data_IF_899646602051
#
_entry.id   IF_899646602051
#
_cell.length_a   1.000
_cell.length_b   1.000
_cell.length_c   1.000
_cell.angle_alpha   90.00
_cell.angle_beta   90.00
_cell.angle_gamma   90.00
#
_symmetry.space_group_name_H-M   'P 1'
#
loop_
_entity.id
_entity.type
_entity.pdbx_description
1 polymer ?
#
# COMPACT_ATOMS: atom_id res chain seq x y z
N UNK A 1 31.21 7.87 17.55
CA UNK A 1 31.65 5.58 17.65
C UNK A 1 30.00 5.02 18.01
N UNK A 2 28.98 5.97 17.35
CA UNK A 2 27.75 4.92 17.07
C UNK A 2 27.25 5.24 15.90
N UNK A 3 27.47 3.93 14.88
CA UNK A 3 27.31 4.11 13.40
C UNK A 3 27.37 4.31 12.44
N UNK A 4 28.75 3.81 12.12
CA UNK A 4 29.20 4.02 10.49
C UNK A 4 27.94 3.27 9.56
N UNK A 5 26.96 3.89 10.02
CA UNK A 5 25.70 2.61 9.27
C UNK A 5 24.55 4.18 8.10
N UNK A 6 24.12 3.17 7.23
CA UNK A 6 23.10 4.44 6.22
C UNK A 6 22.45 5.42 7.20
N UNK A 7 22.10 5.10 8.14
CA UNK A 7 21.29 6.49 9.18
C UNK A 7 22.62 7.21 9.94
N UNK A 8 22.33 8.71 9.71
CA UNK A 8 23.20 9.64 10.58
C UNK A 8 22.58 10.01 11.55
N UNK A 9 23.15 9.96 12.42
CA UNK A 9 22.46 10.69 13.64
C UNK A 9 21.15 12.31 14.02
N UNK A 10 21.60 12.78 13.13
CA UNK A 10 20.71 13.84 12.14
C UNK A 10 18.88 13.00 11.92
N UNK A 11 18.76 11.73 11.29
CA UNK A 11 17.73 11.02 10.63
C UNK A 11 17.13 10.41 11.96
N UNK A 12 17.64 10.44 13.26
CA UNK A 12 17.10 9.70 14.55
C UNK A 12 16.86 10.91 15.25
N UNK A 13 17.31 11.97 15.18
CA UNK A 13 16.84 13.21 15.72
C UNK A 13 15.62 13.52 14.99
N UNK A 14 15.80 13.83 13.77
CA UNK A 14 14.45 14.31 12.95
C UNK A 14 12.68 13.38 13.21
N UNK A 15 13.26 11.64 12.97
CA UNK A 15 12.89 10.77 13.14
C UNK A 15 11.71 10.92 14.61
N UNK A 16 12.36 11.37 15.95
CA UNK A 16 11.95 10.93 17.18
C UNK A 16 11.14 12.48 17.62
N UNK A 17 11.95 13.60 16.93
CA UNK A 17 11.28 15.04 16.82
C UNK A 17 10.45 15.41 16.51
N UNK A 18 10.06 14.66 14.99
CA UNK A 18 8.61 14.64 14.65
C UNK A 18 7.07 13.87 15.63
N UNK A 19 7.68 12.60 15.60
CA UNK A 19 6.68 11.81 16.48
C UNK A 19 6.54 13.08 18.05
N UNK A 20 7.08 13.48 18.55
CA UNK A 20 7.20 14.48 19.80
C UNK A 20 6.53 15.75 19.57
N UNK A 21 6.70 16.09 18.42
CA UNK A 21 6.00 17.49 17.34
C UNK A 21 4.46 16.88 17.62
N UNK A 22 4.14 15.81 16.95
CA UNK A 22 3.19 15.07 16.50
C UNK A 22 1.66 15.10 17.94
N UNK A 23 2.99 14.14 19.04
CA UNK A 23 2.61 14.09 20.48
C UNK A 23 1.98 15.36 21.20
N UNK A 24 2.61 16.52 20.99
CA UNK A 24 2.39 17.46 21.83
C UNK A 24 1.52 18.18 21.29
N UNK A 25 1.63 18.59 19.78
CA UNK A 25 -0.06 18.94 18.87
C UNK A 25 -1.32 18.33 19.70
N UNK A 26 -0.79 17.22 19.73
CA UNK A 26 -2.14 16.14 19.82
C UNK A 26 -2.80 16.40 21.36
N UNK A 27 -1.84 16.59 22.16
CA UNK A 27 -1.96 16.74 23.63
C UNK A 27 -1.81 18.35 23.85
N UNK A 28 -1.51 19.02 22.98
CA UNK A 28 -2.04 20.60 23.03
C UNK A 28 -3.33 21.09 22.99
N UNK A 29 -3.31 20.20 21.51
CA UNK A 29 -5.29 20.62 21.06
C UNK A 29 -6.19 19.84 21.81
N UNK A 30 -5.89 18.35 22.60
CA UNK A 30 -6.92 18.04 23.45
C UNK A 30 -6.74 18.40 24.86
N UNK A 31 -6.42 19.23 25.09
CA UNK A 31 -6.58 20.28 26.59
C UNK A 31 -7.59 21.52 26.56
N UNK A 32 -7.71 21.70 25.55
CA UNK A 32 -9.57 22.17 25.63
C UNK A 32 -10.48 22.05 25.85
N UNK A 33 -10.41 20.80 25.79
CA UNK A 33 -11.86 20.36 24.94
C UNK A 33 -12.57 19.50 26.76
N UNK A 34 -13.43 20.60 27.30
CA UNK A 34 -14.19 20.04 28.97
C UNK A 34 -15.22 19.79 28.60
N UNK A 35 -16.00 19.37 27.78
CA UNK A 35 -17.65 18.74 28.04
C UNK A 35 -16.95 17.77 26.60
N UNK A 36 -18.01 16.56 26.50
CA UNK A 36 -18.07 15.75 25.53
C UNK A 36 -18.83 15.79 24.28
N UNK A 37 -19.63 17.09 24.44
CA UNK A 37 -20.33 17.97 23.22
C UNK A 37 -19.22 18.94 22.46
N UNK A 38 -18.32 19.54 23.41
CA UNK A 38 -17.32 20.24 22.45
C UNK A 38 -16.04 19.51 21.31
N UNK A 39 -15.87 18.15 22.30
CA UNK A 39 -14.88 16.98 21.20
C UNK A 39 -15.27 16.71 19.97
N UNK A 40 -17.16 15.96 20.24
CA UNK A 40 -17.75 15.66 19.64
C UNK A 40 -18.34 16.40 17.94
N UNK A 41 -19.00 17.59 18.63
CA UNK A 41 -19.90 18.50 17.62
C UNK A 41 -18.42 19.93 16.71
N UNK A 42 -16.77 19.73 17.62
CA UNK A 42 -16.64 21.07 17.22
C UNK A 42 -17.36 22.43 17.12
N UNK A 43 -17.69 22.60 18.02
CA UNK A 43 -18.82 23.96 18.26
C UNK A 43 -19.98 24.05 17.02
N UNK A 44 -19.90 23.29 15.93
CA UNK A 44 -20.80 23.20 14.72
C UNK A 44 -20.35 24.37 13.74
N UNK A 45 -19.23 25.09 13.96
CA UNK A 45 -18.10 25.89 13.13
C UNK A 45 -17.31 25.61 12.98
N UNK A 46 -17.44 24.45 12.15
CA UNK A 46 -15.77 24.16 12.18
C UNK A 46 -15.57 24.36 10.12
N UNK A 47 -14.96 25.11 9.92
CA UNK A 47 -15.08 25.80 8.70
C UNK A 47 -14.35 24.66 7.34
N UNK A 48 -15.28 24.60 6.50
CA UNK A 48 -15.48 23.87 5.25
C UNK A 48 -13.94 23.25 5.03
N UNK A 49 -13.09 23.84 5.05
CA UNK A 49 -11.46 23.51 4.63
C UNK A 49 -10.76 22.67 5.82
N UNK A 50 -11.18 23.06 6.98
CA UNK A 50 -10.52 21.89 8.04
C UNK A 50 -11.57 20.52 7.62
N UNK A 51 -13.00 20.22 7.83
CA UNK A 51 -13.25 19.39 7.59
C UNK A 51 -13.31 18.58 6.57
N UNK A 52 -12.78 19.18 4.95
CA UNK A 52 -11.92 18.65 3.95
C UNK A 52 -11.17 18.42 3.94
N UNK A 53 -9.82 19.11 4.85
CA UNK A 53 -8.68 18.56 5.36
C UNK A 53 -8.42 17.22 5.71
N UNK A 54 -9.40 17.28 7.13
CA UNK A 54 -9.54 15.88 7.57
C UNK A 54 -10.15 14.80 6.94
N UNK A 55 -11.15 14.58 5.84
CA UNK A 55 -11.47 13.63 5.58
C UNK A 55 -9.98 13.31 4.48
N UNK A 56 -9.77 14.08 3.80
CA UNK A 56 -8.59 13.49 3.00
C UNK A 56 -7.76 13.10 3.84
N UNK A 57 -7.18 13.30 5.23
CA UNK A 57 -6.09 13.04 5.79
C UNK A 57 -6.23 11.68 5.84
N UNK A 58 -7.84 11.50 6.33
CA UNK A 58 -8.70 10.13 7.07
C UNK A 58 -8.41 8.90 5.73
N UNK A 59 -8.28 9.53 4.41
CA UNK A 59 -8.12 8.53 3.59
C UNK A 59 -6.94 8.26 2.33
N UNK A 60 -5.93 9.34 2.99
CA UNK A 60 -4.44 9.02 3.09
C UNK A 60 -3.39 8.32 3.83
N UNK A 61 -3.54 7.12 3.34
CA UNK A 61 -2.29 6.21 3.86
C UNK A 61 -1.16 5.93 3.44
N UNK A 62 0.27 5.57 3.97
CA UNK A 62 1.61 5.71 4.07
C UNK A 62 1.84 4.02 2.84
N UNK A 63 0.71 3.26 3.52
CA UNK A 63 0.58 1.68 2.87
C UNK A 63 0.23 1.87 1.57
N UNK A 64 -0.88 2.60 1.38
CA UNK A 64 -1.76 3.33 0.33
C UNK A 64 -0.87 3.57 -0.84
N UNK A 65 0.13 4.89 -0.39
CA UNK A 65 0.68 5.31 -1.28
C UNK A 65 2.53 4.60 -1.95
N UNK A 66 2.58 3.89 -0.90
CA UNK A 66 3.46 2.56 -1.65
C UNK A 66 3.00 1.71 -2.26
N UNK A 67 1.67 1.23 -2.13
CA UNK A 67 0.83 0.59 -3.23
C UNK A 67 0.61 1.14 -4.68
N UNK A 68 0.50 2.37 -4.27
CA UNK A 68 -0.47 2.96 -5.77
C UNK A 68 1.33 3.25 -6.48
N UNK A 69 2.13 3.43 -5.90
CA UNK A 69 3.69 3.91 -6.62
C UNK A 69 3.77 2.66 -6.97
N UNK A 70 3.98 1.35 -6.57
CA UNK A 70 4.11 -0.12 -7.18
C UNK A 70 3.74 -0.37 -8.44
N UNK A 71 2.30 -0.03 -8.40
CA UNK A 71 1.14 0.13 -9.64
C UNK A 71 1.97 0.81 -10.68
N UNK A 72 1.58 1.60 -10.16
CA UNK A 72 1.81 3.04 -10.99
C UNK A 72 3.69 2.76 -11.64
N UNK A 73 4.73 2.09 -11.12
CA UNK A 73 6.04 2.01 -11.77
C UNK A 73 5.72 0.88 -12.78
N UNK A 74 4.52 -0.65 -13.03
CA UNK A 74 4.16 -1.41 -13.77
C UNK A 74 3.09 -0.81 -14.93
N UNK A 75 2.41 -0.47 -14.21
CA UNK A 75 1.12 0.13 -14.83
C UNK A 75 1.31 1.48 -16.15
N UNK A 76 1.78 2.38 -15.24
CA UNK A 76 2.29 3.62 -15.47
C UNK A 76 1.01 4.55 -15.49
N UNK A 77 0.55 5.48 -16.12
CA UNK A 77 -0.57 6.52 -15.55
C UNK A 77 -1.85 6.35 -15.82
N UNK A 78 -2.19 5.10 -16.07
CA UNK A 78 -2.78 4.36 -16.43
C UNK A 78 -3.95 4.43 -14.85
N UNK A 79 -2.69 4.34 -14.03
CA UNK A 79 -3.67 4.24 -12.52
C UNK A 79 -4.34 5.08 -11.95
N UNK A 80 -3.98 6.48 -12.40
CA UNK A 80 -4.57 7.43 -12.08
C UNK A 80 -5.88 7.78 -12.74
N UNK A 81 -6.76 7.05 -13.59
CA UNK A 81 -8.33 6.69 -13.91
C UNK A 81 -8.56 6.22 -12.92
N UNK A 82 -8.59 5.76 -11.86
CA UNK A 82 -9.34 5.55 -10.88
C UNK A 82 -9.38 6.51 -9.53
N UNK A 83 -8.41 7.07 -9.56
CA UNK A 83 -8.49 8.39 -8.50
C UNK A 83 -9.56 9.53 -9.00
N UNK A 84 -9.41 9.94 -10.47
CA UNK A 84 -10.07 10.79 -11.38
C UNK A 84 -11.56 10.37 -11.07
N UNK A 85 -11.73 9.07 -11.08
CA UNK A 85 -13.34 8.56 -10.97
C UNK A 85 -13.96 8.42 -10.02
N UNK A 86 -12.80 7.94 -8.98
CA UNK A 86 -13.67 7.84 -7.48
C UNK A 86 -14.31 9.54 -7.22
N UNK A 87 -13.27 10.29 -7.40
CA UNK A 87 -13.81 11.52 -7.30
C UNK A 87 -15.03 12.02 -8.04
N UNK A 88 -15.62 11.53 -8.85
CA UNK A 88 -17.03 12.12 -9.93
C UNK A 88 -17.97 10.94 -8.73
N UNK A 89 -17.31 9.28 -8.26
CA UNK A 89 -18.55 9.01 -7.35
C UNK A 89 -18.82 9.46 -6.27
N UNK A 90 -17.68 10.48 -5.14
CA UNK A 90 -17.54 11.21 -4.50
C UNK A 90 -18.57 12.12 -4.62
N UNK A 91 -18.71 12.73 -5.59
CA UNK A 91 -19.20 14.10 -5.34
C UNK A 91 -20.87 13.70 -5.59
N UNK A 92 -20.74 12.38 -6.18
CA UNK A 92 -22.46 11.95 -6.58
C UNK A 92 -22.79 11.19 -5.21
N UNK A 93 -22.00 10.80 -4.05
CA UNK A 93 -22.48 10.17 -2.93
C UNK A 93 -22.97 11.35 -2.08
N UNK A 94 -21.97 12.52 -2.45
CA UNK A 94 -22.19 13.68 -1.29
C UNK A 94 -23.66 14.53 -1.83
N UNK A 95 -23.82 14.15 -2.93
CA UNK A 95 -25.11 15.27 -3.49
C UNK A 95 -26.74 14.08 -2.74
N UNK A 96 -27.05 13.03 -3.48
CA UNK A 96 -27.82 11.96 -3.23
C UNK A 96 -27.73 11.44 -1.90
N UNK A 97 -26.48 11.33 -0.80
CA UNK A 97 -26.92 10.83 -0.06
C UNK A 97 -26.67 11.59 1.42
N UNK A 98 -25.52 12.97 1.50
CA UNK A 98 -25.80 13.70 2.75
C UNK A 98 -26.76 14.72 3.16
N UNK A 99 -28.06 14.64 1.88
CA UNK A 99 -29.37 14.99 2.37
C UNK A 99 -29.87 14.02 3.05
N UNK A 100 -30.01 12.60 3.10
CA UNK A 100 -30.21 11.95 3.33
C UNK A 100 -29.55 11.27 5.30
N UNK A 101 -28.34 11.03 4.83
CA UNK A 101 -28.31 11.12 6.44
C UNK A 101 -28.46 12.46 7.14
N UNK A 102 -28.65 13.55 6.80
CA UNK A 102 -28.83 15.05 7.79
C UNK A 102 -30.30 14.63 7.89
N UNK A 103 -31.10 14.01 7.71
CA UNK A 103 -32.46 14.12 7.93
C UNK A 103 -32.96 13.18 9.00
N UNK A 104 -31.73 11.68 8.88
CA UNK A 104 -31.97 10.35 9.75
C UNK A 104 -31.14 10.63 11.28
N UNK A 105 -30.44 11.68 11.31
CA UNK A 105 -29.59 12.01 12.42
C UNK A 105 -28.78 10.94 13.10
N UNK A 106 -28.33 10.14 11.29
CA UNK A 106 -27.06 8.95 11.75
C UNK A 106 -25.85 9.43 11.42
N UNK A 107 -25.32 9.06 12.53
CA UNK A 107 -23.82 9.66 12.56
C UNK A 107 -22.56 7.71 11.96
N UNK A 108 -23.15 7.02 12.10
CA UNK A 108 -22.06 6.03 11.59
C UNK A 108 -23.36 5.28 10.80
N UNK A 109 -22.15 4.41 9.87
CA UNK A 109 -23.38 3.52 8.68
C UNK A 109 -23.57 2.51 9.42
N UNK A 110 -23.03 1.88 10.25
CA UNK A 110 -23.73 0.51 11.14
C UNK A 110 -25.14 1.09 11.81
N UNK A 111 -24.68 2.18 12.40
CA UNK A 111 -26.46 3.02 13.02
C UNK A 111 -27.56 3.17 12.04
N UNK A 112 -27.26 3.42 10.48
CA UNK A 112 -27.53 3.55 9.75
C UNK A 112 -28.49 1.90 9.49
N UNK A 113 -27.58 1.15 9.37
CA UNK A 113 -28.20 -0.02 8.76
C UNK A 113 -28.67 -0.52 9.79
N UNK A 114 -29.04 -0.65 11.07
CA UNK A 114 -29.67 -0.82 12.24
C UNK A 114 -31.01 -0.68 12.29
N UNK A 115 -31.45 1.28 11.98
CA UNK A 115 -32.42 1.66 11.83
C UNK A 115 -33.17 1.04 10.50
N UNK A 116 -32.41 1.01 9.41
CA UNK A 116 -32.97 0.63 8.33
C UNK A 116 -33.85 -0.52 8.48
N UNK A 117 -32.80 -1.62 8.50
CA UNK A 117 -33.29 -3.32 8.34
C UNK A 117 -33.47 -4.14 9.24
N UNK A 118 -32.27 -4.26 10.73
CA UNK A 118 -32.11 -4.37 11.64
C UNK A 118 -30.95 -4.50 12.96
N UNK A 119 -30.83 -4.68 14.34
CA UNK A 119 -29.35 -4.54 14.92
C UNK A 119 -28.79 -6.06 14.80
N UNK A 120 -28.95 -6.88 14.06
CA UNK A 120 -28.35 -8.12 13.18
C UNK A 120 -27.55 -7.95 12.15
N UNK A 121 -28.12 -6.63 11.24
CA UNK A 121 -27.09 -6.31 10.08
C UNK A 121 -26.04 -5.14 10.91
N UNK A 122 -26.31 -4.54 11.60
CA UNK A 122 -25.77 -3.51 12.64
C UNK A 122 -24.42 -4.21 12.85
N UNK A 123 -24.66 -5.36 13.73
CA UNK A 123 -23.58 -6.03 14.26
C UNK A 123 -22.71 -6.81 13.29
N UNK A 124 -23.63 -7.31 11.97
CA UNK A 124 -22.83 -8.02 10.74
C UNK A 124 -22.16 -6.66 10.09
N UNK A 125 -21.92 -5.98 9.40
CA UNK A 125 -21.47 -5.18 9.09
C UNK A 125 -20.64 -4.44 10.15
N UNK A 126 -20.19 -4.19 11.21
CA UNK A 126 -19.59 -3.76 12.27
C UNK A 126 -18.42 -4.91 12.70
N UNK A 127 -18.44 -6.40 12.69
CA UNK A 127 -17.79 -7.04 12.83
C UNK A 127 -16.76 -7.31 10.79
N UNK A 128 -17.35 -7.25 9.73
CA UNK A 128 -17.18 -6.81 8.75
C UNK A 128 -16.63 -6.03 8.06
N UNK A 129 -16.49 -4.85 9.13
CA UNK A 129 -15.65 -3.63 8.50
C UNK A 129 -14.52 -3.78 9.45
N UNK A 130 -14.95 -4.32 11.20
CA UNK A 130 -13.55 -4.68 11.93
C UNK A 130 -12.34 -5.29 11.10
N UNK A 131 -13.03 -6.60 10.57
CA UNK A 131 -12.07 -7.49 9.87
C UNK A 131 -11.69 -7.22 8.66
N UNK A 132 -11.83 -5.99 7.94
CA UNK A 132 -11.37 -5.37 6.72
C UNK A 132 -10.05 -4.12 7.32
N UNK A 133 -10.42 -3.89 8.17
CA UNK A 133 -9.67 -2.52 8.48
C UNK A 133 -8.51 -3.49 9.28
N UNK A 134 -8.95 -4.55 10.19
CA UNK A 134 -7.42 -5.09 10.74
C UNK A 134 -6.37 -6.19 9.65
N UNK A 135 -7.31 -7.11 8.19
CA UNK A 135 -6.47 -7.71 7.88
C UNK A 135 -5.79 -6.75 6.51
N UNK A 136 -6.76 -6.05 6.21
CA UNK A 136 -6.76 -5.02 4.39
C UNK A 136 -5.64 -3.57 4.87
N UNK A 137 -6.12 -2.97 6.18
CA UNK A 137 -5.48 -2.37 6.26
C UNK A 137 -4.21 -1.96 7.46
N UNK A 138 -4.37 -2.74 8.39
CA UNK A 138 -3.86 -2.64 9.54
C UNK A 138 -2.49 -3.50 9.00
N UNK A 139 -2.56 -4.81 8.88
CA UNK A 139 -1.75 -5.60 8.75
C UNK A 139 -0.61 -5.40 6.99
N UNK A 140 -1.30 -4.86 6.36
CA UNK A 140 -0.09 -4.42 5.38
C UNK A 140 0.73 -3.35 5.90
N UNK A 141 0.29 -2.23 6.02
CA UNK A 141 0.82 -0.94 7.36
C UNK A 141 1.94 -1.37 8.06
N UNK A 142 1.50 -2.23 9.16
CA UNK A 142 2.63 -3.03 9.76
C UNK A 142 3.42 -3.88 8.98
N UNK A 143 3.28 -4.29 7.72
CA UNK A 143 4.23 -5.35 7.17
C UNK A 143 5.52 -4.76 6.28
N UNK A 144 4.31 -3.40 5.91
CA UNK A 144 5.43 -2.40 5.06
C UNK A 144 6.03 -1.21 5.93
N UNK A 145 6.03 -0.82 6.89
CA UNK A 145 6.53 -0.50 8.17
C UNK A 145 7.39 -1.09 8.88
N UNK A 146 7.35 -2.22 9.30
CA UNK A 146 8.38 -3.13 9.49
C UNK A 146 9.66 -3.60 8.56
N UNK A 147 9.31 -3.92 7.25
CA UNK A 147 10.12 -4.14 6.39
C UNK A 147 11.49 -3.31 5.82
N UNK A 148 10.37 -1.86 6.17
CA UNK A 148 10.93 -0.43 5.98
C UNK A 148 12.16 -0.25 7.41
N UNK A 149 11.36 -0.60 7.98
CA UNK A 149 12.78 -0.63 9.26
C UNK A 149 13.67 -1.57 9.19
N UNK A 150 13.61 -2.43 8.97
CA UNK A 150 14.34 -4.01 8.57
C UNK A 150 15.17 -3.29 7.46
N UNK A 151 14.88 -2.73 6.26
CA UNK A 151 16.13 -2.08 5.01
C UNK A 151 17.03 -0.98 5.64
N UNK A 152 16.49 -0.43 6.42
CA UNK A 152 16.99 0.97 6.94
C UNK A 152 18.00 0.68 7.81
N UNK A 153 17.76 -0.40 8.83
CA UNK A 153 18.95 -1.01 10.25
C UNK A 153 19.95 -2.41 9.33
N UNK A 154 19.38 -3.23 8.24
CA UNK A 154 20.55 -4.02 8.19
C UNK A 154 21.39 -3.26 6.84
N UNK A 155 22.76 -2.99 7.42
CA UNK A 155 24.21 -2.94 6.82
C UNK A 155 24.07 -3.13 5.44
N UNK A 156 24.78 -2.19 4.58
CA UNK A 156 24.79 -1.77 3.62
C UNK A 156 25.82 -3.04 3.12
N UNK A 157 26.48 -3.69 3.10
CA UNK A 157 27.10 -5.00 3.56
C UNK A 157 26.41 -6.43 3.15
N UNK A 158 24.93 -6.57 3.52
CA UNK A 158 24.43 -7.47 3.40
C UNK A 158 23.31 -7.54 2.82
N UNK A 159 22.80 -6.22 2.18
CA UNK A 159 22.08 -6.03 1.01
C UNK A 159 22.64 -6.22 -0.37
N UNK A 160 24.19 -5.30 -0.57
CA UNK A 160 25.14 -5.59 -0.94
C UNK A 160 25.05 -7.25 -1.86
N UNK A 161 25.53 -8.27 -0.52
CA UNK A 161 25.45 -9.60 -1.11
C UNK A 161 24.51 -10.73 -1.15
N UNK A 162 23.34 -9.99 -0.47
CA UNK A 162 22.36 -10.46 -1.23
C UNK A 162 21.51 -10.29 -2.66
N UNK A 163 21.79 -8.89 -2.97
CA UNK A 163 21.92 -8.71 -4.20
C UNK A 163 22.62 -9.29 -5.68
N UNK A 164 23.75 -9.71 -4.71
CA UNK A 164 25.01 -10.24 -5.95
C UNK A 164 24.29 -11.49 -6.14
N UNK A 165 23.91 -12.11 -5.14
CA UNK A 165 23.70 -13.46 -5.15
C UNK A 165 22.43 -14.13 -5.77
N UNK A 166 21.66 -13.19 -5.84
CA UNK A 166 20.35 -13.23 -6.40
C UNK A 166 20.45 -12.97 -7.84
N UNK A 167 21.31 -12.48 -8.22
CA UNK A 167 22.01 -11.79 -9.87
C UNK A 167 22.92 -12.36 -10.51
N UNK A 168 23.74 -13.05 -9.81
CA UNK A 168 24.45 -14.61 -9.87
C UNK A 168 23.80 -15.78 -10.06
N UNK A 169 22.94 -15.57 -9.41
CA UNK A 169 21.41 -16.52 -10.06
C UNK A 169 20.70 -17.10 -10.96
N UNK A 170 20.61 -15.84 -11.07
CA UNK A 170 19.81 -14.87 -12.72
C UNK A 170 20.90 -15.25 -13.91
N UNK A 171 21.95 -14.88 -13.85
CA UNK A 171 23.03 -15.02 -14.58
C UNK A 171 23.18 -16.66 -14.79
N UNK A 172 23.21 -17.51 -13.67
CA UNK A 172 23.81 -18.74 -13.91
C UNK A 172 22.18 -19.32 -14.80
N UNK A 173 21.09 -19.03 -14.79
CA UNK A 173 20.03 -20.09 -15.01
C UNK A 173 20.17 -19.24 -16.43
N UNK A 174 20.46 -17.38 -16.99
CA UNK A 174 20.47 -17.34 -18.32
C UNK A 174 21.87 -18.29 -18.76
N UNK A 175 22.96 -18.35 -18.19
CA UNK A 175 24.42 -19.32 -18.99
C UNK A 175 23.23 -20.76 -19.36
N UNK A 176 22.80 -21.54 -18.35
CA UNK A 176 22.39 -22.81 -18.28
C UNK A 176 21.63 -23.02 -19.85
N UNK A 177 20.68 -22.05 -19.63
CA UNK A 177 19.34 -21.79 -20.90
C UNK A 177 20.10 -22.10 -22.12
N UNK A 178 21.07 -20.66 -22.10
CA UNK A 178 22.20 -20.63 -23.22
C UNK A 178 22.89 -21.67 -23.66
N UNK A 179 23.57 -22.17 -22.80
CA UNK A 179 24.52 -23.55 -23.03
C UNK A 179 23.36 -24.82 -23.74
N UNK A 180 21.91 -25.06 -23.12
CA UNK A 180 21.19 -26.08 -23.48
C UNK A 180 20.69 -25.84 -24.63
N UNK A 181 20.57 -24.45 -24.78
CA UNK A 181 19.68 -24.23 -26.85
C UNK A 181 20.80 -24.58 -27.24
N UNK A 182 22.29 -24.21 -27.57
CA UNK A 182 23.62 -24.56 -28.02
C UNK A 182 23.26 -25.62 -28.69
N UNK A 183 23.27 -27.24 -27.71
CA UNK A 183 23.20 -28.26 -27.21
C UNK A 183 22.64 -28.58 -28.17
N UNK A 184 21.22 -28.14 -28.12
CA UNK A 184 19.97 -28.60 -28.98
C UNK A 184 20.29 -28.28 -30.23
N UNK A 185 20.83 -27.39 -30.61
CA UNK A 185 20.82 -26.66 -32.22
C UNK A 185 22.07 -27.54 -32.56
N UNK A 186 23.25 -28.18 -31.43
CA UNK A 186 24.29 -28.92 -32.46
C UNK A 186 23.61 -30.04 -32.68
N UNK A 187 23.43 -30.53 -31.49
CA UNK A 187 22.42 -31.93 -31.49
C UNK A 187 21.32 -31.93 -33.13
N UNK A 188 20.72 -30.36 -33.53
CA UNK A 188 19.95 -30.97 -34.29
C UNK A 188 20.70 -30.55 -36.02
N UNK A 189 21.12 -29.96 -36.00
CA UNK A 189 22.40 -30.15 -37.33
C UNK A 189 23.24 -31.58 -37.39
N UNK A 190 23.76 -31.90 -36.52
CA UNK A 190 23.95 -33.40 -36.40
C UNK A 190 22.99 -34.63 -36.50
N UNK A 191 21.98 -34.64 -36.65
CA UNK A 191 20.95 -34.85 -36.79
C UNK A 191 20.68 -34.66 -38.70
N UNK A 192 20.23 -33.62 -39.07
CA UNK A 192 20.36 -33.31 -40.00
C UNK A 192 21.49 -33.73 -41.25
N UNK A 193 22.67 -33.40 -40.87
CA UNK A 193 24.01 -34.20 -41.44
C UNK A 193 24.20 -35.60 -41.27
N UNK A 194 23.20 -36.05 -40.72
CA UNK A 194 23.16 -37.59 -40.52
C UNK A 194 22.03 -38.15 -41.45
N UNK A 195 20.94 -37.89 -41.55
CA UNK A 195 19.65 -37.66 -42.47
C UNK A 195 20.35 -37.64 -43.72
N UNK A 196 21.11 -36.63 -44.26
CA UNK A 196 21.47 -36.06 -45.25
C UNK A 196 22.84 -36.72 -46.33
N UNK A 197 23.57 -37.99 -45.12
CA UNK A 197 23.90 -39.23 -45.46
C UNK A 197 23.53 -40.19 -45.58
N UNK A 198 22.68 -40.28 -45.10
CA UNK A 198 21.67 -41.76 -45.50
C UNK A 198 20.77 -41.78 -47.07
N UNK A 199 20.30 -40.25 -46.66
CA UNK A 199 19.44 -40.31 -48.10
C UNK A 199 19.96 -40.69 -49.79
N UNK A 200 20.93 -40.59 -49.75
CA UNK A 200 21.70 -40.97 -51.57
C UNK A 200 21.56 -42.86 -51.61
N UNK A 201 21.02 -43.52 -50.00
CA UNK A 201 21.06 -45.34 -50.58
C UNK A 201 19.60 -45.43 -50.45
N UNK A 202 18.72 -44.66 -50.94
CA UNK A 202 17.31 -45.31 -51.01
C UNK A 202 16.65 -45.20 -52.03
N UNK A 203 17.37 -44.88 -53.86
CA UNK A 203 16.90 -45.34 -54.85
C UNK A 203 17.84 -46.79 -55.14
#
# INVERSE_FOLDING_TARGET
MLADGILSQADFIVFFGSLLMVMAVGLWVGRGERSAQDYFLAGKDTPWWAVAGSIFGSNVSANHMVGMMAVGFTAGFVISHLEITAIAGLLLLCYFFLPIYRKLHVYTLSDYLGRRYDDRSRVAYSVIMLIIIVLVMMLPAFYLGSRAVNILMVDEGEILRAQYSSQMEYAQKITLESTSDAKERQQQEAVKKAVMEVWPKVE
#
